data_IF_734179749401
#
_entry.id   IF_734179749401
#
_cell.length_a   1.000
_cell.length_b   1.000
_cell.length_c   1.000
_cell.angle_alpha   90.00
_cell.angle_beta   90.00
_cell.angle_gamma   90.00
#
_symmetry.space_group_name_H-M   'P 1'
#
loop_
_entity.id
_entity.type
_entity.pdbx_description
1 polymer ?
#
# COMPACT_ATOMS: atom_id res chain seq x y z
N UNK A 1 37.71 -17.53 62.76
CA UNK A 1 37.16 -16.38 62.62
C UNK A 1 35.81 -16.96 61.77
N UNK A 2 34.78 -17.13 62.49
CA UNK A 2 32.95 -17.49 61.70
C UNK A 2 32.45 -16.31 61.53
N UNK A 3 31.95 -15.71 60.88
CA UNK A 3 30.82 -14.34 60.49
C UNK A 3 29.47 -15.05 60.43
N UNK A 4 29.00 -14.12 61.01
CA UNK A 4 27.62 -14.45 61.92
C UNK A 4 26.57 -13.93 60.93
N UNK A 5 25.56 -15.05 60.67
CA UNK A 5 24.49 -14.76 60.00
C UNK A 5 23.17 -14.34 60.69
N UNK A 6 22.56 -12.98 60.53
CA UNK A 6 21.21 -12.55 61.38
C UNK A 6 20.42 -13.14 60.86
N UNK A 7 19.58 -14.33 61.46
CA UNK A 7 18.15 -14.38 61.23
C UNK A 7 16.67 -13.12 61.15
N UNK A 8 16.28 -12.28 60.38
CA UNK A 8 14.97 -11.69 60.94
C UNK A 8 14.22 -11.56 59.23
N UNK A 9 13.31 -11.87 58.40
CA UNK A 9 11.96 -11.60 58.44
C UNK A 9 11.13 -12.29 57.93
N UNK A 10 9.80 -12.25 58.71
CA UNK A 10 8.79 -12.70 57.60
C UNK A 10 7.90 -11.89 57.68
N UNK A 11 7.26 -11.65 56.48
CA UNK A 11 5.96 -11.05 56.33
C UNK A 11 4.68 -12.02 56.17
N UNK A 12 3.48 -12.23 57.14
CA UNK A 12 2.48 -12.62 56.65
C UNK A 12 1.96 -11.26 56.06
N UNK A 13 0.84 -11.36 55.24
CA UNK A 13 -0.09 -10.83 54.50
C UNK A 13 -0.95 -11.79 53.66
N UNK A 14 -1.77 -12.93 54.11
CA UNK A 14 -2.48 -13.59 52.93
C UNK A 14 -4.15 -12.99 52.78
N UNK A 15 -4.02 -12.10 51.56
CA UNK A 15 -4.95 -11.03 51.41
C UNK A 15 -6.24 -12.58 50.76
N UNK A 16 -7.06 -12.70 51.75
CA UNK A 16 -8.18 -13.44 50.70
C UNK A 16 -9.60 -12.21 50.59
N UNK A 17 -9.90 -12.29 49.11
CA UNK A 17 -11.22 -11.92 49.02
C UNK A 17 -12.14 -12.67 49.34
N UNK A 18 -13.21 -11.89 49.98
CA UNK A 18 -14.32 -12.10 50.61
C UNK A 18 -15.42 -12.28 49.55
N UNK A 19 -16.06 -13.76 49.78
CA UNK A 19 -16.79 -13.98 49.02
C UNK A 19 -18.30 -12.86 48.75
N UNK A 20 -18.30 -12.33 48.38
CA UNK A 20 -19.76 -11.50 47.66
C UNK A 20 -21.19 -12.55 47.53
N UNK A 21 -21.87 -12.03 48.22
CA UNK A 21 -23.21 -12.70 48.30
C UNK A 21 -23.95 -12.30 47.53
N UNK A 22 -24.59 -12.87 46.37
CA UNK A 22 -26.05 -12.54 45.54
C UNK A 22 -26.58 -12.16 45.92
N UNK A 23 -26.88 -10.81 46.06
CA UNK A 23 -28.18 -10.03 45.98
C UNK A 23 -29.17 -10.24 45.22
N UNK A 24 -30.42 -10.27 45.80
CA UNK A 24 -31.96 -10.85 45.18
C UNK A 24 -32.20 -9.65 43.46
N UNK A 25 -32.64 -10.67 42.88
CA UNK A 25 -32.86 -9.92 41.43
C UNK A 25 -34.39 -9.44 41.63
N UNK A 26 -34.46 -8.36 41.66
CA UNK A 26 -36.24 -7.91 41.30
C UNK A 26 -36.72 -8.03 40.09
N UNK A 27 -38.14 -8.38 39.88
CA UNK A 27 -38.36 -8.98 38.30
C UNK A 27 -38.55 -8.30 37.59
N UNK A 28 -37.94 -8.01 36.50
CA UNK A 28 -38.59 -7.34 35.23
C UNK A 28 -39.49 -6.84 35.06
N UNK A 29 -40.40 -5.69 34.43
CA UNK A 29 -41.86 -5.42 33.90
C UNK A 29 -41.87 -6.33 32.77
N UNK A 30 -43.14 -6.29 32.21
CA UNK A 30 -43.53 -6.61 30.83
C UNK A 30 -42.65 -5.38 30.30
N UNK A 31 -42.36 -5.88 28.64
CA UNK A 31 -42.56 -4.79 27.71
C UNK A 31 -43.80 -4.38 26.98
N UNK A 32 -42.95 -2.90 27.46
CA UNK A 32 -44.34 -2.09 27.12
C UNK A 32 -44.23 -1.51 25.06
N UNK A 33 -45.10 -1.65 23.98
CA UNK A 33 -45.17 -1.52 23.24
C UNK A 33 -44.88 -0.05 23.22
N UNK A 34 -44.02 0.76 21.95
CA UNK A 34 -43.79 2.08 21.78
C UNK A 34 -44.96 2.57 21.13
N UNK A 35 -45.49 3.77 20.95
CA UNK A 35 -47.10 4.42 20.54
C UNK A 35 -46.24 5.07 18.73
N UNK A 36 -47.00 4.60 18.08
CA UNK A 36 -47.44 4.49 16.54
C UNK A 36 -46.72 6.77 17.28
N UNK A 37 -46.06 7.23 16.74
CA UNK A 37 -45.50 8.68 16.67
C UNK A 37 -45.86 8.84 15.27
N UNK A 38 -47.33 9.62 14.90
CA UNK A 38 -47.69 9.88 13.70
C UNK A 38 -47.27 11.33 13.42
N UNK A 39 -46.72 12.16 11.95
CA UNK A 39 -46.54 13.27 11.65
C UNK A 39 -45.44 14.18 12.07
N UNK A 40 -44.59 14.40 11.07
CA UNK A 40 -44.25 15.49 10.94
C UNK A 40 -43.79 16.04 9.66
N UNK A 41 -44.06 16.60 8.64
CA UNK A 41 -43.48 16.49 7.36
C UNK A 41 -42.02 17.71 7.44
N UNK A 42 -41.47 17.02 6.94
CA UNK A 42 -40.16 18.18 6.67
C UNK A 42 -39.92 18.85 4.96
N UNK A 43 -40.67 19.84 5.35
CA UNK A 43 -40.64 20.60 3.34
C UNK A 43 -39.18 20.62 2.62
N UNK A 44 -39.14 19.66 1.87
CA UNK A 44 -38.69 19.76 0.44
C UNK A 44 -38.43 21.35 -0.17
N UNK A 45 -37.69 22.24 0.54
CA UNK A 45 -37.78 23.75 -0.06
C UNK A 45 -36.21 23.62 -0.79
N UNK A 46 -36.76 23.77 -2.39
CA UNK A 46 -35.78 23.65 -2.92
C UNK A 46 -35.29 25.18 -2.89
N UNK A 47 -34.06 25.59 -2.76
CA UNK A 47 -33.45 26.57 -2.80
C UNK A 47 -32.33 27.10 -3.73
N UNK A 48 -32.92 27.33 -4.61
CA UNK A 48 -32.51 27.95 -5.65
C UNK A 48 -30.84 29.08 -5.72
N UNK A 49 -30.08 28.88 -4.99
CA UNK A 49 -29.36 30.18 -5.63
C UNK A 49 -28.92 30.30 -6.69
N UNK A 50 -29.47 31.55 -7.18
CA UNK A 50 -28.96 31.86 -8.54
C UNK A 50 -27.26 32.51 -7.66
N UNK A 51 -26.25 32.44 -8.32
CA UNK A 51 -25.08 33.27 -7.94
C UNK A 51 -24.60 33.74 -9.29
N UNK A 52 -24.93 35.20 -9.55
CA UNK A 52 -24.39 36.01 -10.17
C UNK A 52 -23.25 36.18 -10.35
N UNK A 53 -22.09 35.66 -10.92
CA UNK A 53 -20.90 35.75 -11.32
C UNK A 53 -20.84 36.81 -12.35
N UNK A 54 -20.46 38.22 -11.10
CA UNK A 54 -20.06 38.97 -12.78
C UNK A 54 -18.50 38.70 -13.42
N UNK A 55 -18.55 38.34 -14.37
CA UNK A 55 -17.44 38.66 -15.19
C UNK A 55 -17.39 39.54 -15.97
N UNK A 56 -16.05 40.56 -15.25
CA UNK A 56 -15.38 41.73 -15.99
C UNK A 56 -15.11 41.22 -16.86
N UNK A 57 -15.53 41.81 -17.85
CA UNK A 57 -14.95 41.97 -19.42
C UNK A 57 -13.83 43.31 -19.56
N UNK A 58 -12.97 42.54 -19.84
CA UNK A 58 -11.80 43.48 -20.51
C UNK A 58 -11.97 43.29 -21.83
N UNK A 59 -12.58 43.56 -22.65
CA UNK A 59 -12.13 43.69 -23.75
C UNK A 59 -10.37 44.51 -24.57
N UNK A 60 -10.09 43.18 -25.42
CA UNK A 60 -8.83 43.92 -25.57
C UNK A 60 -9.09 43.27 -27.37
N UNK A 61 -8.76 44.22 -27.97
CA UNK A 61 -8.83 43.97 -30.02
C UNK A 61 -8.09 42.89 -30.60
N UNK A 62 -9.35 42.37 -31.34
CA UNK A 62 -9.61 41.92 -32.73
C UNK A 62 -8.12 42.03 -33.51
N UNK A 63 -7.34 41.48 -34.48
CA UNK A 63 -6.80 41.38 -35.21
C UNK A 63 -6.90 39.86 -36.04
N UNK A 64 -7.72 40.10 -37.25
CA UNK A 64 -7.53 39.34 -37.97
C UNK A 64 -6.35 38.68 -39.21
N UNK A 65 -6.43 37.29 -38.46
CA UNK A 65 -5.87 36.39 -39.62
C UNK A 65 -6.39 35.18 -39.76
N UNK A 66 -6.58 34.58 -41.18
CA UNK A 66 -7.12 33.09 -40.90
C UNK A 66 -5.96 32.23 -41.56
N UNK A 67 -5.13 31.54 -40.54
CA UNK A 67 -4.15 30.33 -40.77
C UNK A 67 -4.50 29.01 -40.89
N UNK A 68 -4.97 28.89 -42.01
CA UNK A 68 -5.20 27.63 -42.61
C UNK A 68 -4.31 26.36 -42.89
N UNK A 69 -3.76 26.07 -41.77
CA UNK A 69 -2.62 25.11 -42.19
C UNK A 69 -1.89 24.50 -40.89
N UNK A 70 -3.29 23.69 -40.01
CA UNK A 70 -2.33 23.04 -38.56
C UNK A 70 -2.87 21.54 -38.87
N UNK A 71 -3.21 20.99 -39.77
CA UNK A 71 -3.97 19.55 -40.16
C UNK A 71 -2.97 18.69 -40.75
N UNK A 72 -2.16 19.43 -41.77
CA UNK A 72 -0.80 18.70 -42.39
C UNK A 72 0.31 17.89 -41.69
N UNK A 73 0.43 18.50 -40.95
CA UNK A 73 1.81 18.41 -40.24
C UNK A 73 1.96 17.21 -38.83
N UNK A 74 0.61 16.62 -38.54
CA UNK A 74 0.88 15.50 -37.82
C UNK A 74 1.41 14.24 -38.26
N UNK A 75 1.63 14.10 -39.58
CA UNK A 75 2.24 12.98 -40.08
C UNK A 75 3.71 12.23 -39.72
N UNK A 76 4.61 13.29 -38.88
CA UNK A 76 5.93 12.87 -39.09
C UNK A 76 6.44 12.45 -37.93
N UNK A 77 5.76 12.42 -36.79
CA UNK A 77 6.70 11.98 -35.47
C UNK A 77 6.63 10.85 -35.27
N UNK A 78 7.33 9.77 -36.02
CA UNK A 78 7.94 8.69 -35.56
C UNK A 78 8.28 8.73 -33.88
N UNK A 79 8.04 7.88 -32.88
CA UNK A 79 8.43 7.97 -31.76
C UNK A 79 9.74 7.60 -31.53
N UNK A 80 10.71 8.59 -31.28
CA UNK A 80 12.00 8.50 -30.83
C UNK A 80 11.99 6.90 -30.08
N UNK A 81 13.00 5.59 -30.36
CA UNK A 81 13.01 4.86 -29.25
C UNK A 81 13.28 5.64 -27.98
N UNK A 82 12.44 5.58 -27.21
CA UNK A 82 12.34 6.38 -25.97
C UNK A 82 13.82 5.08 -25.14
N UNK A 83 14.97 5.91 -24.84
CA UNK A 83 16.09 4.92 -24.49
C UNK A 83 16.17 4.42 -23.29
N UNK A 84 15.71 3.13 -23.98
CA UNK A 84 15.56 1.89 -22.89
C UNK A 84 16.91 1.62 -21.61
N UNK A 85 16.12 1.84 -20.57
CA UNK A 85 16.49 2.50 -19.58
C UNK A 85 18.05 1.56 -19.45
N UNK A 86 19.65 2.38 -19.82
CA UNK A 86 20.44 1.60 -19.74
C UNK A 86 21.22 1.08 -18.55
N UNK A 87 20.64 0.02 -17.80
CA UNK A 87 20.95 -0.36 -16.03
C UNK A 87 22.32 -0.21 -16.19
N UNK A 88 22.15 0.67 -15.25
CA UNK A 88 23.54 0.83 -13.93
C UNK A 88 24.47 -0.48 -14.03
N UNK A 89 26.01 -0.38 -14.31
CA UNK A 89 26.33 -1.83 -14.08
C UNK A 89 26.59 -2.53 -12.64
N UNK A 90 25.84 -1.62 -11.60
CA UNK A 90 26.28 -1.95 -10.34
C UNK A 90 25.32 -2.33 -9.42
N UNK A 91 24.24 -2.58 -10.09
CA UNK A 91 22.54 -2.78 -8.99
C UNK A 91 22.94 -4.78 -9.18
N UNK A 92 23.71 -5.32 -8.59
CA UNK A 92 23.35 -6.98 -8.54
C UNK A 92 22.08 -7.17 -7.84
N UNK A 93 21.63 -8.07 -8.12
CA UNK A 93 20.43 -8.75 -7.45
C UNK A 93 20.87 -9.27 -6.47
N UNK A 94 20.42 -8.50 -4.63
CA UNK A 94 20.73 -9.65 -3.43
C UNK A 94 19.96 -10.86 -3.47
N UNK A 95 18.70 -10.28 -3.71
CA UNK A 95 17.75 -11.31 -3.06
C UNK A 95 16.68 -10.85 -3.55
N UNK A 96 15.47 -12.13 -4.18
CA UNK A 96 14.22 -12.17 -5.03
C UNK A 96 13.29 -12.48 -3.95
N UNK A 97 12.28 -11.63 -3.48
CA UNK A 97 11.25 -12.15 -2.77
C UNK A 97 10.05 -12.82 -3.50
N UNK A 98 9.04 -13.69 -3.66
CA UNK A 98 8.00 -14.57 -4.37
C UNK A 98 7.15 -15.03 -3.69
N UNK A 99 6.36 -14.74 -3.83
CA UNK A 99 4.68 -15.41 -3.48
C UNK A 99 4.54 -16.60 -4.18
N UNK A 100 4.13 -17.59 -3.64
CA UNK A 100 3.18 -18.67 -4.15
C UNK A 100 1.97 -18.67 -4.48
N UNK A 101 1.30 -19.79 -5.12
CA UNK A 101 -0.04 -19.58 -5.31
C UNK A 101 -1.21 -19.70 -3.86
N UNK A 102 -0.17 -20.12 -2.93
CA UNK A 102 -0.96 -20.22 -1.58
C UNK A 102 -0.78 -18.81 -0.85
N UNK A 103 -0.20 -17.80 -1.32
CA UNK A 103 0.20 -16.38 -0.97
C UNK A 103 1.68 -16.47 0.22
N UNK A 104 2.52 -17.83 0.18
CA UNK A 104 3.39 -18.14 1.00
C UNK A 104 4.72 -17.77 0.42
N UNK A 105 5.54 -16.72 1.35
CA UNK A 105 6.87 -16.10 0.93
C UNK A 105 7.82 -17.11 0.66
N UNK A 106 8.63 -16.87 -0.76
CA UNK A 106 9.95 -17.44 -0.99
C UNK A 106 10.81 -16.70 -1.24
N UNK A 107 11.78 -16.70 -0.60
CA UNK A 107 12.60 -16.32 -0.91
C UNK A 107 14.14 -17.04 -2.33
N UNK A 108 14.45 -16.48 -3.14
CA UNK A 108 15.22 -16.69 -4.20
C UNK A 108 16.41 -16.22 -3.91
N UNK A 109 17.91 -16.72 -3.89
CA UNK A 109 19.10 -16.19 -3.85
C UNK A 109 19.61 -17.33 -4.87
N UNK A 110 20.65 -16.69 -5.96
CA UNK A 110 21.28 -17.65 -6.68
C UNK A 110 20.60 -18.39 -7.52
N UNK A 111 19.60 -18.29 -7.38
CA UNK A 111 18.36 -19.22 -8.58
C UNK A 111 17.90 -20.20 -7.70
N UNK A 112 18.43 -20.58 -6.57
CA UNK A 112 17.84 -21.74 -5.64
C UNK A 112 16.55 -20.57 -4.66
N UNK A 113 15.57 -21.47 -4.79
CA UNK A 113 14.33 -20.97 -3.95
C UNK A 113 13.78 -21.16 -2.10
N UNK A 114 13.80 -20.63 -1.22
CA UNK A 114 13.79 -20.92 -0.20
C UNK A 114 12.62 -20.73 0.75
N UNK A 115 11.88 -22.10 1.12
CA UNK A 115 10.17 -21.04 1.72
C UNK A 115 10.58 -21.24 3.14
N UNK A 116 11.34 -21.88 3.98
CA UNK A 116 11.81 -21.61 5.18
C UNK A 116 13.01 -21.27 5.44
N UNK A 117 13.74 -20.74 6.28
CA UNK A 117 15.09 -20.35 6.68
C UNK A 117 15.59 -21.44 6.72
N UNK A 118 15.07 -22.84 7.59
CA UNK A 118 15.48 -23.81 7.65
C UNK A 118 16.24 -25.14 6.59
N UNK A 119 15.61 -24.69 5.18
CA UNK A 119 15.79 -25.46 4.00
C UNK A 119 17.34 -24.82 3.38
N UNK A 120 17.90 -23.97 3.86
CA UNK A 120 19.04 -23.00 3.74
C UNK A 120 20.15 -24.32 4.35
N UNK A 121 20.43 -25.35 3.40
CA UNK A 121 21.97 -26.59 4.07
C UNK A 121 23.45 -25.44 4.29
N UNK A 122 22.88 -24.41 3.48
CA UNK A 122 24.22 -23.88 3.72
C UNK A 122 24.29 -22.28 4.41
N UNK A 123 25.08 -22.69 5.86
CA UNK A 123 25.19 -21.85 6.76
C UNK A 123 25.82 -20.20 6.65
N UNK A 124 26.62 -20.07 5.30
CA UNK A 124 26.76 -18.90 4.97
C UNK A 124 25.63 -18.26 4.15
N UNK A 125 24.85 -18.97 3.50
CA UNK A 125 23.95 -18.28 2.33
C UNK A 125 22.45 -18.18 3.58
N UNK A 126 22.39 -18.99 5.05
CA UNK A 126 21.55 -18.62 5.50
C UNK A 126 21.89 -17.17 6.01
N UNK A 127 23.20 -17.25 6.45
CA UNK A 127 23.70 -15.44 7.16
C UNK A 127 23.38 -14.73 6.51
N UNK A 128 23.56 -14.48 5.20
CA UNK A 128 23.53 -13.48 4.52
C UNK A 128 22.13 -12.93 4.56
N UNK A 129 21.12 -14.63 3.92
CA UNK A 129 19.65 -13.74 4.03
C UNK A 129 19.56 -13.20 5.11
N UNK A 130 19.85 -13.57 6.66
CA UNK A 130 19.45 -13.06 7.76
C UNK A 130 20.00 -11.34 7.70
N UNK A 131 21.30 -11.16 7.40
CA UNK A 131 21.71 -9.83 7.20
C UNK A 131 21.04 -8.93 6.12
N UNK A 132 20.32 -9.73 4.90
CA UNK A 132 19.95 -8.92 4.14
C UNK A 132 18.71 -8.54 5.12
N UNK A 133 18.14 -9.41 6.02
CA UNK A 133 16.78 -9.04 6.42
C UNK A 133 16.74 -8.07 7.02
N UNK A 134 18.10 -8.22 8.37
CA UNK A 134 18.27 -7.11 8.79
C UNK A 134 18.36 -5.74 8.33
N UNK A 135 19.09 -5.59 7.11
CA UNK A 135 19.19 -4.14 6.42
C UNK A 135 18.10 -3.98 5.90
N UNK A 136 17.19 -4.62 5.38
CA UNK A 136 15.64 -4.17 5.08
C UNK A 136 15.01 -3.81 6.72
N UNK A 137 15.11 -4.46 7.48
CA UNK A 137 14.29 -4.01 8.51
C UNK A 137 15.24 -2.41 9.09
N UNK A 138 16.21 -2.31 9.03
CA UNK A 138 16.79 -1.21 9.09
C UNK A 138 16.42 -0.20 8.71
N UNK A 139 16.50 -0.55 7.13
CA UNK A 139 15.75 0.40 5.41
C UNK A 139 14.22 1.28 6.25
N UNK A 140 13.54 -0.15 6.61
CA UNK A 140 12.51 0.70 7.30
C UNK A 140 12.04 1.33 8.45
N UNK A 141 13.30 1.47 9.27
CA UNK A 141 13.11 1.79 10.75
C UNK A 141 12.66 1.13 11.83
N UNK A 142 12.30 0.20 11.37
CA UNK A 142 11.83 -1.61 11.97
C UNK A 142 10.48 -1.51 12.32
N UNK A 143 10.12 -0.62 11.18
CA UNK A 143 8.42 -0.44 10.96
C UNK A 143 8.25 -2.02 10.12
N UNK A 144 7.12 -3.12 10.49
CA UNK A 144 6.65 -3.75 9.78
C UNK A 144 4.99 -4.17 9.51
N UNK A 145 4.56 -4.55 8.80
CA UNK A 145 2.68 -4.44 8.54
C UNK A 145 2.59 -5.72 8.03
N UNK A 146 1.87 -6.06 9.67
CA UNK A 146 1.24 -7.40 9.61
C UNK A 146 0.16 -7.15 9.42
N UNK A 147 -0.91 -8.31 8.98
CA UNK A 147 -2.20 -8.44 9.02
C UNK A 147 -2.88 -7.72 9.94
N UNK A 148 -2.33 -7.49 11.25
CA UNK A 148 -2.93 -7.22 12.55
C UNK A 148 -2.68 -5.53 12.32
N UNK A 149 -2.00 -5.36 11.53
CA UNK A 149 -1.51 -3.67 11.38
C UNK A 149 0.06 -3.72 11.63
N UNK A 150 0.23 -1.88 11.41
CA UNK A 150 1.91 -1.98 11.40
C UNK A 150 2.26 -1.93 13.17
N UNK A 151 3.37 -2.66 13.01
CA UNK A 151 4.67 -2.81 14.05
C UNK A 151 5.85 -2.52 14.39
N UNK A 152 6.19 -1.84 15.14
CA UNK A 152 7.67 -1.52 15.11
C UNK A 152 8.08 -2.26 15.88
N UNK A 153 9.15 -3.23 15.65
CA UNK A 153 10.35 -3.64 15.76
C UNK A 153 11.39 -3.57 15.94
N UNK A 154 12.33 -3.77 17.03
CA UNK A 154 13.79 -3.31 17.62
C UNK A 154 14.29 -3.36 16.65
N UNK A 155 15.42 -3.01 15.59
CA UNK A 155 15.46 -2.93 14.61
C UNK A 155 17.13 -3.72 15.45
N UNK A 156 17.79 -4.51 15.32
CA UNK A 156 19.01 -4.87 14.93
C UNK A 156 20.03 -4.51 14.78
N UNK A 157 21.48 -4.35 16.05
CA UNK A 157 22.26 -3.55 15.59
C UNK A 157 23.52 -4.28 14.82
N UNK A 158 22.98 -3.98 13.11
CA UNK A 158 23.68 -4.37 11.77
C UNK A 158 24.63 -3.92 11.96
N UNK A 159 26.39 -4.05 12.58
CA UNK A 159 27.43 -3.69 12.41
C UNK A 159 27.59 -3.51 10.91
N UNK A 160 28.61 -2.42 10.68
CA UNK A 160 28.88 -2.10 9.52
C UNK A 160 29.64 -3.49 8.54
N UNK A 161 28.80 -4.36 7.93
CA UNK A 161 29.12 -5.23 7.37
C UNK A 161 29.79 -4.52 5.97
N UNK A 162 30.82 -5.44 5.91
CA UNK A 162 32.13 -5.22 4.47
C UNK A 162 30.76 -5.65 3.28
N UNK A 163 30.27 -4.52 2.84
CA UNK A 163 29.81 -4.30 1.21
C UNK A 163 30.40 -5.84 0.68
N UNK A 164 29.28 -7.05 0.37
CA UNK A 164 30.17 -8.15 -0.41
C UNK A 164 30.48 -7.49 -1.94
N UNK A 165 31.95 -7.89 -1.42
CA UNK A 165 32.23 -7.82 -2.66
C UNK A 165 32.17 -8.89 -3.82
N UNK A 166 31.42 -8.39 -4.49
CA UNK A 166 31.25 -9.36 -5.84
C UNK A 166 32.39 -9.40 -6.67
N UNK A 167 33.34 -10.29 -6.07
CA UNK A 167 34.08 -10.45 -7.26
C UNK A 167 33.64 -10.09 -8.65
N UNK A 168 34.16 -9.31 -9.05
CA UNK A 168 34.66 -8.82 -10.43
C UNK A 168 35.16 -9.93 -10.92
N UNK A 169 34.21 -10.64 -11.85
CA UNK A 169 35.64 -11.92 -12.54
C UNK A 169 36.68 -11.28 -13.28
N UNK A 170 37.77 -11.61 -12.61
CA UNK A 170 39.03 -11.03 -13.09
C UNK A 170 39.57 -12.06 -14.22
N UNK A 171 39.82 -11.59 -15.37
CA UNK A 171 40.68 -12.40 -15.97
C UNK A 171 39.36 -13.07 -17.21
N UNK A 172 38.01 -12.02 -17.71
CA UNK A 172 38.20 -12.60 -19.12
C UNK A 172 39.66 -11.75 -19.79
N UNK A 173 40.13 -12.00 -20.28
CA UNK A 173 41.42 -11.84 -20.93
C UNK A 173 40.87 -10.88 -21.85
N UNK A 174 41.86 -9.99 -22.52
CA UNK A 174 41.52 -8.39 -23.33
C UNK A 174 41.79 -8.87 -24.41
N UNK A 175 40.66 -8.89 -25.12
CA UNK A 175 40.34 -9.11 -26.75
C UNK A 175 41.81 -8.28 -27.16
N UNK A 176 42.26 -9.51 -27.75
CA UNK A 176 43.28 -8.67 -28.57
C UNK A 176 43.24 -7.74 -29.71
N UNK A 177 43.19 -6.84 -30.18
CA UNK A 177 43.30 -5.70 -31.58
C UNK A 177 43.64 -6.75 -32.68
N UNK A 178 42.79 -7.08 -32.94
CA UNK A 178 43.94 -8.11 -33.88
C UNK A 178 43.11 -9.34 -34.38
N UNK A 179 42.30 -8.92 -35.67
CA UNK A 179 41.45 -9.69 -36.52
C UNK A 179 39.56 -9.33 -36.71
N UNK A 180 39.52 -8.15 -37.85
CA UNK A 180 38.18 -8.04 -38.24
C UNK A 180 37.61 -9.51 -38.71
N UNK A 181 37.05 -10.59 -37.74
CA UNK A 181 36.31 -11.13 -38.42
C UNK A 181 35.44 -10.36 -38.98
N UNK A 182 34.99 -10.38 -40.03
CA UNK A 182 33.62 -10.21 -40.98
C UNK A 182 32.95 -11.22 -40.54
N UNK A 183 31.75 -11.47 -39.49
CA UNK A 183 31.14 -12.29 -39.54
C UNK A 183 30.51 -12.50 -40.47
N UNK A 184 30.02 -13.82 -40.88
CA UNK A 184 29.38 -14.65 -42.48
C UNK A 184 27.96 -13.66 -42.01
N UNK A 185 27.72 -13.28 -43.21
CA UNK A 185 26.03 -12.47 -43.24
C UNK A 185 25.29 -13.93 -43.15
N UNK A 186 24.26 -13.39 -41.96
CA UNK A 186 23.23 -14.20 -41.84
C UNK A 186 22.42 -14.62 -42.48
N UNK A 187 21.69 -16.03 -42.61
CA UNK A 187 21.29 -16.53 -43.46
C UNK A 187 20.01 -15.79 -43.63
N UNK A 188 19.58 -15.13 -44.76
CA UNK A 188 18.00 -14.13 -44.83
C UNK A 188 16.85 -15.20 -44.51
N UNK A 189 17.10 -16.09 -44.66
CA UNK A 189 15.75 -17.73 -44.44
C UNK A 189 15.87 -17.13 -42.67
N UNK A 190 16.36 -16.78 -41.64
CA UNK A 190 16.22 -17.02 -40.65
C UNK A 190 14.80 -15.94 -39.74
N UNK A 191 14.68 -14.66 -40.15
CA UNK A 191 13.69 -13.99 -39.65
C UNK A 191 12.00 -14.29 -40.69
N UNK A 192 12.30 -14.76 -42.05
CA UNK A 192 11.39 -15.02 -42.91
C UNK A 192 10.64 -16.18 -41.86
N UNK A 193 11.13 -17.10 -40.82
CA UNK A 193 10.83 -18.34 -40.10
C UNK A 193 9.91 -17.69 -38.50
N UNK A 194 10.99 -16.52 -38.32
CA UNK A 194 10.44 -15.99 -36.65
C UNK A 194 8.82 -15.02 -37.42
N UNK A 195 8.77 -14.28 -38.37
CA UNK A 195 7.59 -13.92 -39.03
C UNK A 195 6.66 -15.04 -39.25
N UNK A 196 6.84 -15.49 -39.80
CA UNK A 196 5.91 -16.40 -40.06
C UNK A 196 5.33 -17.09 -38.49
N UNK A 197 6.06 -17.57 -37.78
CA UNK A 197 5.36 -18.06 -36.51
C UNK A 197 4.50 -17.36 -35.54
N UNK A 198 5.20 -15.98 -35.80
CA UNK A 198 4.88 -15.30 -35.19
C UNK A 198 3.36 -14.43 -35.80
N UNK A 199 2.60 -14.98 -36.82
CA UNK A 199 1.52 -14.62 -37.44
C UNK A 199 0.44 -16.41 -37.77
N UNK A 200 0.79 -17.02 -37.11
CA UNK A 200 0.11 -18.26 -37.26
C UNK A 200 -0.27 -18.55 -35.71
N UNK A 201 0.28 -17.69 -34.86
CA UNK A 201 0.44 -17.50 -33.04
C UNK A 201 -0.87 -16.69 -32.74
N UNK A 202 -1.89 -15.74 -33.92
CA UNK A 202 -2.26 -14.55 -33.43
C UNK A 202 -3.75 -15.38 -33.77
N UNK A 203 -3.87 -16.37 -35.01
CA UNK A 203 -5.24 -16.37 -34.98
C UNK A 203 -5.90 -17.81 -34.30
N UNK A 204 -5.28 -18.22 -33.39
CA UNK A 204 -5.79 -19.62 -32.30
C UNK A 204 -7.00 -18.87 -31.25
N UNK A 205 -6.73 -17.88 -31.03
CA UNK A 205 -7.89 -16.85 -30.31
C UNK A 205 -9.41 -16.89 -30.52
N UNK A 206 -9.65 -17.07 -31.62
CA UNK A 206 -10.83 -16.03 -32.18
C UNK A 206 -12.10 -16.90 -32.68
N UNK A 207 -11.92 -18.35 -32.56
CA UNK A 207 -13.10 -19.13 -32.48
C UNK A 207 -13.69 -19.74 -31.96
N UNK A 208 -14.57 -19.09 -31.01
CA UNK A 208 -15.74 -19.18 -30.25
C UNK A 208 -16.60 -18.09 -29.88
N UNK A 209 -17.14 -17.07 -31.46
CA UNK A 209 -18.47 -16.74 -31.06
C UNK A 209 -19.39 -18.00 -31.76
N UNK A 210 -19.87 -18.64 -30.06
CA UNK A 210 -21.29 -18.86 -30.32
C UNK A 210 -22.56 -17.88 -30.45
N UNK A 211 -23.05 -17.96 -31.37
CA UNK A 211 -24.29 -16.92 -31.74
C UNK A 211 -25.08 -17.66 -31.68
N UNK A 212 -26.21 -17.21 -31.00
CA UNK A 212 -28.07 -17.04 -31.11
C UNK A 212 -28.35 -17.85 -29.85
N UNK A 213 -29.31 -17.20 -29.24
CA UNK A 213 -30.32 -17.67 -27.81
C UNK A 213 -30.61 -16.72 -26.94
N UNK A 214 -31.80 -15.88 -27.45
CA UNK A 214 -32.18 -14.74 -26.52
C UNK A 214 -32.97 -15.19 -25.58
N UNK A 215 -33.06 -14.63 -24.42
CA UNK A 215 -33.63 -14.99 -23.33
C UNK A 215 -32.29 -16.03 -22.69
N UNK A 216 -31.52 -14.98 -21.62
CA UNK A 216 -30.41 -15.62 -21.11
C UNK A 216 -29.94 -14.52 -20.05
N UNK A 217 -30.29 -14.19 -18.72
CA UNK A 217 -29.81 -13.34 -17.78
C UNK A 217 -28.14 -13.62 -17.29
N UNK A 218 -27.21 -13.32 -18.63
CA UNK A 218 -25.89 -14.16 -18.04
C UNK A 218 -25.61 -13.23 -16.52
N UNK A 219 -25.31 -14.58 -15.73
CA UNK A 219 -25.01 -14.46 -14.29
C UNK A 219 -23.53 -13.58 -14.82
N UNK A 220 -23.05 -12.64 -14.23
CA UNK A 220 -21.87 -11.62 -14.15
C UNK A 220 -20.90 -13.34 -13.43
N UNK A 221 -19.38 -13.14 -14.30
CA UNK A 221 -18.43 -13.88 -14.04
C UNK A 221 -18.39 -13.13 -12.35
N UNK A 222 -17.90 -13.56 -11.26
CA UNK A 222 -17.84 -13.59 -10.23
C UNK A 222 -16.34 -12.54 -10.21
N UNK A 223 -16.67 -11.48 -10.44
CA UNK A 223 -15.42 -10.42 -10.31
C UNK A 223 -14.08 -11.49 -9.12
N UNK A 224 -12.56 -11.09 -9.03
CA UNK A 224 -11.62 -11.97 -8.39
C UNK A 224 -12.08 -11.06 -6.96
N UNK A 225 -12.26 -11.75 -6.36
CA UNK A 225 -12.42 -11.53 -4.37
C UNK A 225 -11.33 -10.80 -4.23
N UNK A 226 -11.28 -9.70 -4.43
CA UNK A 226 -9.97 -8.70 -3.99
C UNK A 226 -10.70 -8.54 -2.35
N UNK A 227 -9.69 -9.55 -2.01
CA UNK A 227 -9.67 -9.06 -0.25
C UNK A 227 -9.60 -8.03 0.45
N UNK A 228 -10.67 -7.53 1.20
CA UNK A 228 -11.21 -6.13 1.64
C UNK A 228 -9.73 -6.31 1.99
N UNK A 229 -8.99 -4.66 1.32
CA UNK A 229 -7.24 -4.38 1.74
C UNK A 229 -7.96 -3.98 2.87
N UNK A 230 -7.67 -3.83 4.43
CA UNK A 230 -7.56 -3.49 5.28
C UNK A 230 -7.32 -2.12 5.00
N UNK A 231 -8.66 -0.68 4.82
CA UNK A 231 -8.13 0.01 4.38
C UNK A 231 -8.41 1.02 5.73
N UNK A 232 -6.92 0.85 6.97
CA UNK A 232 -6.38 1.37 8.13
C UNK A 232 -7.30 2.99 8.11
N UNK A 233 -7.08 3.99 6.77
CA UNK A 233 -7.09 5.00 6.87
C UNK A 233 -8.96 5.25 6.95
N UNK A 234 -9.56 4.55 6.12
CA UNK A 234 -11.06 4.66 6.65
C UNK A 234 -11.69 4.53 7.31
N UNK A 235 -11.14 2.94 8.27
CA UNK A 235 -11.95 2.89 9.31
C UNK A 235 -11.48 3.66 10.53
N UNK A 236 -10.37 4.77 10.69
CA UNK A 236 -10.32 5.34 11.40
C UNK A 236 -10.82 7.08 11.11
N UNK A 237 -10.43 7.46 9.72
CA UNK A 237 -11.37 8.02 9.29
C UNK A 237 -12.79 8.11 10.18
N UNK A 238 -13.45 6.72 9.58
CA UNK A 238 -15.19 6.62 10.28
C UNK A 238 -15.13 7.05 11.89
N UNK A 239 -14.00 6.64 12.67
CA UNK A 239 -14.04 7.46 13.87
C UNK A 239 -14.30 8.69 14.34
N UNK A 240 -13.23 9.21 13.46
CA UNK A 240 -12.99 10.76 13.23
C UNK A 240 -14.69 11.74 12.87
N UNK A 241 -14.76 11.42 11.69
CA UNK A 241 -16.30 11.65 11.37
C UNK A 241 -17.09 11.48 12.25
N UNK A 242 -17.69 10.33 12.87
CA UNK A 242 -18.24 9.89 14.07
C UNK A 242 -18.11 11.02 15.27
N UNK A 243 -17.08 11.38 16.00
CA UNK A 243 -16.52 12.29 16.60
C UNK A 243 -16.93 13.55 16.20
N UNK A 244 -16.29 13.93 14.98
CA UNK A 244 -16.69 15.42 14.75
C UNK A 244 -17.70 15.85 14.55
N UNK A 245 -19.00 14.99 14.23
CA UNK A 245 -20.78 14.85 14.64
C UNK A 245 -20.91 15.51 15.93
N UNK A 246 -20.35 14.97 16.64
CA UNK A 246 -20.34 15.40 18.13
C UNK A 246 -19.23 16.58 18.72
N UNK A 247 -18.71 17.39 18.19
CA UNK A 247 -18.00 17.98 18.30
C UNK A 247 -18.70 19.42 17.79
N UNK A 248 -17.74 20.39 18.77
CA UNK A 248 -18.57 22.07 18.18
C UNK A 248 -17.47 22.34 16.81
N UNK A 249 -16.81 21.66 16.76
CA UNK A 249 -15.30 21.77 15.39
C UNK A 249 -16.42 21.64 14.20
N UNK A 250 -17.37 20.78 13.97
CA UNK A 250 -17.96 20.52 12.50
C UNK A 250 -18.15 21.70 12.02
N UNK A 251 -18.85 22.71 12.51
CA UNK A 251 -18.72 24.74 12.00
C UNK A 251 -17.60 24.67 11.28
N UNK A 252 -16.65 24.86 11.60
CA UNK A 252 -15.16 25.40 11.21
C UNK A 252 -14.33 24.88 10.84
N UNK A 253 -14.47 23.39 10.77
CA UNK A 253 -13.48 22.61 10.21
C UNK A 253 -13.61 20.98 9.57
N UNK A 254 -12.89 20.89 8.28
CA UNK A 254 -13.34 19.55 7.27
C UNK A 254 -12.06 18.76 7.41
N UNK A 255 -12.35 17.86 8.42
CA UNK A 255 -11.07 16.76 8.46
C UNK A 255 -11.74 15.67 7.71
N UNK A 256 -10.29 14.70 7.03
CA UNK A 256 -10.53 13.64 6.25
C UNK A 256 -9.11 13.43 6.40
N UNK A 257 -9.38 11.90 6.67
CA UNK A 257 -8.17 11.08 6.68
C UNK A 257 -8.17 9.46 5.55
N UNK A 258 -7.09 9.63 4.61
CA UNK A 258 -7.13 9.19 3.47
C UNK A 258 -5.55 8.15 3.68
N UNK A 259 -5.43 6.90 2.54
CA UNK A 259 -4.41 6.52 2.75
C UNK A 259 -3.61 6.84 1.35
N UNK A 260 -2.37 6.59 2.29
CA UNK A 260 -1.13 7.44 0.93
C UNK A 260 -0.62 6.29 0.00
N UNK A 261 -0.24 6.57 -0.93
CA UNK A 261 0.08 5.84 -2.21
C UNK A 261 1.41 4.82 -1.67
N UNK A 262 2.47 5.19 -0.93
CA UNK A 262 3.47 4.95 -0.16
C UNK A 262 2.76 4.05 1.15
N UNK A 263 1.80 3.41 1.24
CA UNK A 263 1.16 2.80 2.29
C UNK A 263 0.83 3.59 3.47
N UNK A 264 1.63 4.73 3.68
CA UNK A 264 1.03 5.51 5.05
C UNK A 264 -0.68 6.39 4.89
N UNK A 265 -0.85 7.28 6.29
CA UNK A 265 -1.53 7.74 6.42
C UNK A 265 -1.35 9.36 5.69
N UNK A 266 -2.66 10.08 5.30
CA UNK A 266 -2.25 11.43 5.20
C UNK A 266 -3.92 11.95 5.76
N UNK A 267 -3.19 12.79 6.69
CA UNK A 267 -4.45 13.84 7.33
C UNK A 267 -4.67 14.88 6.45
N UNK A 268 -6.24 15.34 5.93
CA UNK A 268 -6.36 16.53 5.38
C UNK A 268 -7.52 17.68 6.52
N UNK A 269 -6.76 18.61 6.88
CA UNK A 269 -7.48 19.71 7.72
C UNK A 269 -7.87 20.85 6.94
N UNK A 270 -9.13 21.53 6.47
CA UNK A 270 -9.06 22.69 5.91
C UNK A 270 -8.59 22.70 4.39
N UNK A 271 -8.17 21.51 3.50
CA UNK A 271 -7.24 21.93 2.39
C UNK A 271 -5.99 21.55 2.69
N UNK A 272 -5.34 21.63 3.63
CA UNK A 272 -4.04 21.31 3.98
C UNK A 272 -3.69 19.91 4.07
N UNK A 273 -2.74 19.54 3.91
CA UNK A 273 -2.26 18.11 4.21
C UNK A 273 -1.48 17.69 5.25
N UNK A 274 -1.44 17.05 6.07
CA UNK A 274 -0.30 16.63 6.99
C UNK A 274 -0.03 15.05 7.40
N UNK A 275 1.41 15.25 7.74
CA UNK A 275 1.68 13.45 7.90
C UNK A 275 2.16 12.85 8.94
N UNK A 276 1.27 13.45 10.14
CA UNK A 276 1.53 13.06 11.55
C UNK A 276 0.35 13.99 12.00
N UNK A 277 -0.05 13.83 13.02
CA UNK A 277 -0.96 14.36 14.17
C UNK A 277 -0.38 15.45 14.60
N UNK A 278 0.89 15.15 14.88
CA UNK A 278 1.48 16.50 15.81
C UNK A 278 2.19 17.58 14.94
N UNK A 279 1.57 17.82 13.60
CA UNK A 279 2.25 18.67 12.60
C UNK A 279 1.16 19.72 12.60
N UNK A 280 -0.47 19.01 13.22
CA UNK A 280 -1.81 20.28 12.91
C UNK A 280 -1.74 21.25 13.72
N UNK A 281 -1.84 22.38 13.27
CA UNK A 281 -1.65 23.62 13.98
C UNK A 281 -2.99 24.19 15.39
N UNK A 282 -3.83 23.54 14.79
CA UNK A 282 -5.39 23.48 15.82
C UNK A 282 -5.16 22.32 16.75
N UNK A 283 -4.99 22.98 18.09
CA UNK A 283 -4.94 21.61 19.21
C UNK A 283 -6.15 21.02 19.26
N UNK A 284 -7.08 21.35 19.04
CA UNK A 284 -8.93 20.68 19.16
C UNK A 284 -8.93 19.73 18.01
N UNK A 285 -8.65 19.88 17.07
CA UNK A 285 -8.20 19.09 15.88
C UNK A 285 -6.95 18.00 16.47
N UNK A 286 -6.27 18.34 16.31
CA UNK A 286 -5.01 17.53 16.69
C UNK A 286 -5.42 16.62 18.08
N UNK A 287 -6.21 16.99 18.86
CA UNK A 287 -6.60 16.17 20.33
C UNK A 287 -7.51 15.38 19.69
N UNK A 288 -8.64 15.88 18.70
CA UNK A 288 -10.05 14.70 18.34
C UNK A 288 -9.06 13.73 17.79
N UNK A 289 -8.10 13.76 16.77
CA UNK A 289 -7.44 12.79 15.26
C UNK A 289 -6.93 11.92 16.82
N UNK A 290 -5.56 12.21 17.33
CA UNK A 290 -5.28 11.32 18.18
C UNK A 290 -6.14 10.78 19.70
N UNK A 291 -7.23 11.43 20.22
CA UNK A 291 -8.00 10.13 20.48
C UNK A 291 -9.18 9.81 19.54
N UNK A 292 -9.05 9.45 18.65
CA UNK A 292 -9.77 9.00 17.28
C UNK A 292 -8.98 7.96 17.51
N UNK A 293 -7.29 7.44 16.82
CA UNK A 293 -6.67 7.09 16.95
C UNK A 293 -6.22 5.85 17.94
N UNK A 294 -6.11 6.39 19.04
CA UNK A 294 -6.47 5.66 20.47
C UNK A 294 -7.44 4.75 20.32
N UNK A 295 -8.35 5.15 20.11
CA UNK A 295 -10.13 4.62 20.00
C UNK A 295 -10.16 3.50 19.28
N UNK A 296 -9.57 3.75 17.61
CA UNK A 296 -9.21 2.60 17.15
C UNK A 296 -8.06 1.27 17.59
N UNK A 297 -6.77 1.71 18.31
CA UNK A 297 -5.91 0.95 18.82
C UNK A 297 -6.64 -0.03 19.56
N UNK A 298 -7.43 0.42 20.26
CA UNK A 298 -8.48 -0.66 21.21
C UNK A 298 -9.65 -1.57 20.56
N UNK A 299 -9.88 -1.54 19.63
CA UNK A 299 -10.32 -2.23 19.39
C UNK A 299 -9.80 -3.56 18.72
#
# INVERSE_FOLDING_TARGET
MKLGIPPKEEPLANNKPARSTPAARPALPAPQKPPLSSGSGINLGILSQKVEETVTTMNLEEEDKPNLDLAARLAGFSPDPLPTSAALPYSAELLRLLRDQHGRLIVEVDGRQYSKLTDVADKKVGQYILDLTAHLLAFTNGVVATPTGIKSLAVPKTGDLPMPMISRPADLPAPSPGAVQVPPPPPEDAESKLLASLKDSRLESETLRQKSGFFGIAKPAPAPTVLPALNLADEINDIVQARLRSSSLEKNNVIAISSDPGGGIRIKVNDRYYASPDEITDPAVRDLIKSSIKEWERR
#
